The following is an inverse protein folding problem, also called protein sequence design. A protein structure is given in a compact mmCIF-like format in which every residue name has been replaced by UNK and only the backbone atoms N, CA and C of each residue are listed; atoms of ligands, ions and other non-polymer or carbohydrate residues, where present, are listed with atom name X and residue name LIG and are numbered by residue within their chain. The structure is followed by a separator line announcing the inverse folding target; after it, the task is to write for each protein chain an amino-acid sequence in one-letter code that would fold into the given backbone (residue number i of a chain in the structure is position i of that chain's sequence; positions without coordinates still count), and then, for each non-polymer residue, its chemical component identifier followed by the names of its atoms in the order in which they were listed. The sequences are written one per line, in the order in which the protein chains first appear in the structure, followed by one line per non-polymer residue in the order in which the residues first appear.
data_IF_995634932028
#
_entry.id   IF_995634932028
#
_cell.length_a   1.000
_cell.length_b   1.000
_cell.length_c   1.000
_cell.angle_alpha   90.00
_cell.angle_beta   90.00
_cell.angle_gamma   90.00
#
_symmetry.space_group_name_H-M   'P 1'
#
loop_
_entity.id
_entity.type
_entity.pdbx_description
1 polymer ?
#
# COMPACT_ATOMS: atom_id res chain seq x y z
N UNK A 1 -13.98 -16.37 -3.96
CA UNK A 1 -15.35 -14.95 -3.57
C UNK A 1 -14.47 -13.91 -3.81
N UNK A 2 -14.62 -12.71 -4.24
CA UNK A 2 -14.54 -11.68 -4.45
C UNK A 2 -14.61 -10.86 -2.68
N UNK A 3 -13.34 -10.93 -2.29
CA UNK A 3 -13.28 -9.81 -0.62
C UNK A 3 -13.83 -8.54 -1.92
N UNK A 4 -14.99 -8.17 -1.51
CA UNK A 4 -14.87 -6.34 -1.29
C UNK A 4 -14.41 -5.99 -0.16
N UNK A 5 -13.33 -5.21 -0.03
CA UNK A 5 -12.77 -4.57 0.57
C UNK A 5 -13.72 -3.27 0.64
N UNK A 6 -14.39 -3.77 1.82
CA UNK A 6 -14.87 -2.38 2.35
C UNK A 6 -14.25 -1.02 2.80
N UNK A 7 -14.87 -0.26 3.91
CA UNK A 7 -14.48 0.96 4.46
C UNK A 7 -14.01 0.48 5.65
N UNK A 8 -14.60 -0.15 6.18
CA UNK A 8 -13.64 -0.86 7.69
C UNK A 8 -12.26 -1.42 7.32
N UNK A 9 -12.62 -2.48 6.42
CA UNK A 9 -11.24 -3.27 5.93
C UNK A 9 -10.31 -1.75 5.75
N UNK A 10 -10.28 -0.94 5.08
CA UNK A 10 -9.42 0.04 4.29
C UNK A 10 -9.33 0.88 5.66
N UNK A 11 -10.47 1.08 7.02
CA UNK A 11 -9.72 1.66 7.76
C UNK A 11 -8.56 0.78 8.91
N UNK A 12 -8.97 -0.37 9.01
CA UNK A 12 -7.95 -1.07 9.78
C UNK A 12 -6.59 -1.11 8.58
N UNK A 13 -6.30 -1.42 7.30
CA UNK A 13 -5.38 -1.52 7.04
C UNK A 13 -4.34 -0.03 6.65
N UNK A 14 -5.11 0.65 7.23
CA UNK A 14 -4.40 2.32 7.32
C UNK A 14 -4.04 2.56 9.05
N UNK A 15 -4.56 1.19 10.10
CA UNK A 15 -4.35 1.79 11.04
C UNK A 15 -3.15 0.61 11.70
N UNK A 16 -3.81 -0.71 11.33
CA UNK A 16 -2.65 -1.96 11.67
C UNK A 16 -1.30 -2.25 10.38
N UNK A 17 -1.70 -2.20 9.22
CA UNK A 17 -1.01 -2.75 8.67
C UNK A 17 0.15 -1.28 8.17
N UNK A 18 -0.32 -0.17 8.13
CA UNK A 18 0.72 0.88 8.07
C UNK A 18 0.94 1.65 9.06
N UNK A 19 0.26 1.71 10.23
CA UNK A 19 0.19 2.39 11.54
C UNK A 19 -0.06 3.72 10.74
N UNK A 20 -0.72 4.48 10.27
CA UNK A 20 -1.03 5.82 9.65
C UNK A 20 0.24 6.53 9.10
N UNK A 21 1.00 5.88 8.13
CA UNK A 21 2.31 6.25 8.00
C UNK A 21 2.41 6.19 6.30
N UNK A 22 3.20 6.51 5.49
CA UNK A 22 3.32 6.61 4.29
C UNK A 22 4.27 5.06 4.35
N UNK A 23 4.10 4.07 3.26
CA UNK A 23 4.38 3.14 3.31
C UNK A 23 6.06 3.40 2.23
N UNK A 24 6.14 4.32 2.04
CA UNK A 24 7.52 4.85 1.16
C UNK A 24 8.58 5.54 1.94
N UNK A 25 7.82 6.69 2.45
CA UNK A 25 8.66 7.69 3.48
C UNK A 25 8.49 7.46 5.03
N UNK A 26 7.65 6.80 5.70
CA UNK A 26 7.34 6.53 6.62
C UNK A 26 6.42 7.81 7.70
N UNK A 27 6.54 8.89 7.06
CA UNK A 27 6.03 9.98 7.53
C UNK A 27 4.91 9.52 7.90
N UNK A 28 3.92 10.34 9.40
CA UNK A 28 3.54 10.18 10.40
C UNK A 28 2.00 11.12 9.72
N UNK A 29 0.99 9.86 9.77
CA UNK A 29 -0.19 11.10 9.14
C UNK A 29 -0.99 11.92 10.45
N UNK A 30 -0.42 13.19 10.11
CA UNK A 30 -1.16 14.06 11.14
C UNK A 30 -0.92 15.80 10.49
N UNK A 31 -2.52 16.60 10.05
CA UNK A 31 -2.08 17.81 9.40
C UNK A 31 -3.05 17.54 7.97
N UNK A 32 -2.54 18.29 7.28
CA UNK A 32 -3.53 18.45 5.82
C UNK A 32 -2.75 17.54 4.55
N UNK A 33 -1.82 16.86 5.19
CA UNK A 33 -1.54 15.91 4.18
C UNK A 33 -2.26 15.06 3.93
N UNK A 34 -3.15 14.99 2.60
CA UNK A 34 -3.69 13.64 1.96
C UNK A 34 -3.02 12.44 2.08
N UNK A 35 -3.74 11.53 2.39
CA UNK A 35 -2.68 9.85 2.09
C UNK A 35 -4.01 8.95 1.36
N UNK A 36 -3.38 9.03 0.28
CA UNK A 36 -3.81 7.47 -0.69
C UNK A 36 -3.74 6.31 -0.55
N UNK A 37 -4.67 5.47 -0.57
CA UNK A 37 -4.48 3.42 -0.89
C UNK A 37 -4.40 3.47 -2.19
N UNK A 38 -3.06 2.82 -2.55
CA UNK A 38 -3.40 2.35 -3.84
C UNK A 38 -2.52 0.78 -3.95
N UNK A 39 -2.76 0.54 -5.22
CA UNK A 39 -1.93 -1.12 -5.20
C UNK A 39 -0.79 -1.01 -5.53
N UNK A 40 -0.13 -1.73 -4.53
CA UNK A 40 1.47 -1.59 -5.07
C UNK A 40 1.76 -2.24 -6.35
N UNK A 41 1.20 -3.04 -6.88
CA UNK A 41 1.39 -3.67 -8.65
C UNK A 41 0.06 -4.01 -8.74
N UNK A 42 -0.06 -2.74 -9.93
CA UNK A 42 -1.52 -3.22 -10.18
C UNK A 42 -2.13 -4.43 -11.25
N UNK A 43 -0.99 -5.02 -11.91
CA UNK A 43 -1.33 -6.54 -12.07
C UNK A 43 -1.96 -7.23 -10.94
N UNK A 44 -1.50 -6.98 -9.84
CA UNK A 44 -1.98 -8.03 -8.82
C UNK A 44 -3.38 -7.78 -8.36
N UNK A 45 -4.70 -8.15 -7.72
CA UNK A 45 -5.72 -8.23 -6.90
C UNK A 45 -5.32 -6.79 -6.07
N UNK A 46 -6.33 -6.55 -5.43
CA UNK A 46 -6.37 -5.95 -4.31
C UNK A 46 -6.55 -6.73 -3.21
N UNK A 47 -5.13 -6.68 -2.56
CA UNK A 47 -5.38 -7.44 -1.32
C UNK A 47 -4.06 -6.80 -0.08
N UNK A 48 -3.76 -7.04 0.50
CA UNK A 48 -3.42 -6.61 2.26
C UNK A 48 -2.25 -6.93 2.18
N UNK A 49 -1.40 -8.04 1.23
CA UNK A 49 -0.66 -7.97 0.15
C UNK A 49 0.43 -7.25 -0.61
N UNK A 50 -1.01 -6.53 -1.28
CA UNK A 50 -0.73 -5.84 -2.40
C UNK A 50 -1.16 -4.02 -2.21
N UNK A 51 -1.30 -3.57 -1.16
CA UNK A 51 -1.70 -2.69 -0.09
C UNK A 51 -0.82 -1.55 0.34
N UNK A 52 -0.07 -0.30 -0.41
CA UNK A 52 0.63 1.03 -0.32
C UNK A 52 -0.49 2.50 0.06
N UNK A 53 0.34 2.83 1.47
CA UNK A 53 -0.59 4.08 1.86
C UNK A 53 0.68 5.22 1.48
N UNK A 54 0.07 5.74 0.37
CA UNK A 54 1.00 7.06 -0.26
C UNK A 54 1.01 8.46 0.30
N UNK A 55 1.60 9.33 0.45
CA UNK A 55 1.48 10.55 0.39
C UNK A 55 1.25 11.29 -1.34
N UNK A 56 0.54 12.04 -1.47
CA UNK A 56 0.06 12.78 -2.56
C UNK A 56 1.10 12.85 -3.63
N UNK A 57 2.63 12.83 -3.35
CA UNK A 57 3.92 13.09 -4.08
C UNK A 57 4.30 12.22 -4.41
N UNK A 58 4.02 10.92 -3.28
CA UNK A 58 4.23 9.19 -3.70
C UNK A 58 3.36 9.01 -4.81
N UNK A 59 2.19 9.28 -4.50
CA UNK A 59 1.39 9.22 -5.66
C UNK A 59 1.43 9.02 -7.05
N UNK A 60 2.03 10.71 -7.12
CA UNK A 60 2.31 11.29 -8.18
C UNK A 60 3.83 10.83 -8.99
N UNK A 61 4.59 10.18 -8.14
CA UNK A 61 5.97 9.35 -8.88
C UNK A 61 5.48 8.09 -9.26
N UNK A 62 4.46 7.37 -8.20
CA UNK A 62 4.10 6.10 -8.48
C UNK A 62 3.32 6.12 -9.96
N UNK A 63 2.43 7.13 -10.64
CA UNK A 63 1.70 7.22 -11.53
C UNK A 63 2.43 7.52 -12.49
N UNK A 64 3.42 8.45 -12.18
CA UNK A 64 4.65 8.88 -13.29
C UNK A 64 5.27 7.60 -14.00
N UNK A 65 6.08 7.09 -13.02
CA UNK A 65 7.19 5.99 -13.56
C UNK A 65 6.89 4.47 -12.68
N UNK A 66 5.99 4.32 -12.26
CA UNK A 66 5.73 3.04 -11.86
C UNK A 66 6.74 2.66 -10.40
N UNK A 67 6.38 1.91 -9.79
CA UNK A 67 7.15 1.67 -8.63
C UNK A 67 8.63 1.34 -8.28
N UNK A 68 8.85 1.72 -9.54
CA UNK A 68 10.87 1.76 -10.12
C UNK A 68 11.00 3.33 -9.52
N UNK A 69 10.09 3.96 -9.56
CA UNK A 69 10.66 5.46 -9.28
C UNK A 69 10.87 5.64 -8.00
N UNK A 70 10.57 4.77 -7.05
CA UNK A 70 10.93 5.12 -5.67
C UNK A 70 12.61 4.60 -5.11
N UNK A 71 13.13 3.38 -6.09
CA UNK A 71 14.49 3.09 -6.10
C UNK A 71 14.60 1.61 -5.20
N UNK A 72 15.41 0.57 -5.88
CA UNK A 72 15.02 -0.71 -5.81
C UNK A 72 15.33 -0.94 -4.27
N UNK A 73 16.03 -0.27 -3.48
CA UNK A 73 15.70 -0.92 -2.01
C UNK A 73 14.97 -0.17 -1.05
N UNK A 74 13.79 0.99 -1.89
CA UNK A 74 12.69 1.35 -1.10
C UNK A 74 11.42 -0.09 -1.80
N UNK A 75 11.50 -0.21 -3.14
CA UNK A 75 10.63 -1.43 -3.70
C UNK A 75 10.76 -2.97 -2.83
N UNK A 76 12.53 -3.39 -3.02
CA UNK A 76 13.00 -4.52 -1.83
C UNK A 76 11.99 -4.74 -0.06
N UNK A 77 12.36 -3.77 0.05
CA UNK A 77 11.47 -3.34 1.68
C UNK A 77 10.12 -3.54 1.32
N UNK A 78 9.91 -2.94 0.99
CA UNK A 78 8.12 -2.90 0.56
C UNK A 78 7.39 -4.10 -0.10
N UNK A 79 8.39 -4.74 -0.87
CA UNK A 79 8.05 -5.91 -1.32
C UNK A 79 8.22 -7.64 0.02
N UNK A 80 9.16 -7.04 0.58
CA UNK A 80 9.19 -7.76 1.66
C UNK A 80 8.39 -7.41 2.75
N UNK A 81 8.08 -6.37 3.07
CA UNK A 81 6.63 -6.45 4.15
C UNK A 81 5.56 -6.94 3.66
N UNK A 82 5.07 -6.25 2.44
CA UNK A 82 3.66 -7.29 2.05
C UNK A 82 3.72 -8.56 1.64
N UNK A 83 4.81 -9.27 1.39
CA UNK A 83 5.17 -10.74 1.36
C UNK A 83 5.06 -11.19 2.89
N UNK A 84 5.52 -10.46 3.85
CA UNK A 84 4.91 -11.28 5.22
C UNK A 84 3.55 -11.06 5.86
N UNK A 85 2.36 -10.21 4.91
CA UNK A 85 1.04 -11.10 5.05
C UNK A 85 0.58 -12.42 4.30
N UNK A 86 1.63 -13.23 3.73
CA UNK A 86 1.14 -14.15 3.45
C UNK A 86 0.70 -14.42 2.13
N UNK A 87 0.51 -15.44 1.64
CA UNK A 87 -0.23 -15.71 0.50
C UNK A 87 -2.39 -15.61 0.59
N UNK A 88 -3.25 -14.50 0.13
CA UNK A 88 -4.02 -14.34 0.36
C UNK A 88 -4.64 -15.41 -0.86
N UNK A 89 -4.61 -16.35 -0.63
CA UNK A 89 -5.49 -17.35 -1.89
C UNK A 89 -6.93 -17.67 -1.83
N UNK A 90 -7.75 -16.34 -2.04
CA UNK A 90 -8.97 -16.16 -2.12
C UNK A 90 -9.61 -17.97 -2.86
N UNK A 91 -9.17 -18.62 -2.20
CA UNK A 91 -9.63 -20.10 -2.32
C UNK A 91 -10.89 -20.65 -2.12
N UNK A 92 -12.32 -21.18 -2.58
CA UNK A 92 -13.97 -20.97 -2.28
C UNK A 92 -14.15 -19.83 -1.94
#
# INVERSE_FOLDING_TARGET
SKIAVDKDDMDFLYQEVWKARSSVSGIRCGGFDRMFMSRWRYELPLSPGNIVILTTKELAIMDDKGIEGFGADVVARIDARLQSFGSWDVDA
#
